data_IF_686176671080
#
_entry.id   IF_686176671080
#
_cell.length_a   1.000
_cell.length_b   1.000
_cell.length_c   1.000
_cell.angle_alpha   90.00
_cell.angle_beta   90.00
_cell.angle_gamma   90.00
#
_symmetry.space_group_name_H-M   'P 1'
#
loop_
_entity.id
_entity.type
_entity.pdbx_description
1 polymer ?
#
# COMPACT_ATOMS: atom_id res chain seq x y z
N UNK A 1 23.33 -12.50 22.92
CA UNK A 1 24.47 -11.86 22.64
C UNK A 1 24.18 -10.13 22.71
N UNK A 2 25.10 -9.42 23.23
CA UNK A 2 25.22 -7.98 23.49
C UNK A 2 24.10 -7.42 22.44
N UNK A 3 23.61 -6.17 22.56
CA UNK A 3 22.97 -5.81 21.65
C UNK A 3 23.97 -5.38 20.43
N UNK A 4 24.23 -5.63 19.43
CA UNK A 4 25.25 -4.47 18.58
C UNK A 4 24.17 -3.18 17.96
N UNK A 5 24.76 -2.36 18.82
CA UNK A 5 23.96 -1.05 18.65
C UNK A 5 25.22 -0.59 16.89
N UNK A 6 24.21 -0.82 15.39
CA UNK A 6 24.86 -0.96 14.38
C UNK A 6 25.31 0.16 13.80
N UNK A 7 27.08 0.12 13.81
CA UNK A 7 27.59 2.10 13.80
C UNK A 7 27.02 2.18 12.24
N UNK A 8 26.77 1.02 11.18
CA UNK A 8 26.94 0.71 9.71
C UNK A 8 25.74 0.23 9.02
N UNK A 9 26.15 0.31 7.79
CA UNK A 9 24.51 -0.64 7.15
C UNK A 9 24.69 -1.76 7.46
N UNK A 10 26.28 -1.98 6.81
CA UNK A 10 26.44 -3.75 7.22
C UNK A 10 26.71 -4.38 8.26
N UNK A 11 27.06 -3.58 9.93
CA UNK A 11 26.64 -4.38 10.88
C UNK A 11 25.57 -4.50 11.04
N UNK A 12 24.62 -3.50 10.59
CA UNK A 12 22.69 -3.71 10.73
C UNK A 12 22.57 -5.25 10.03
N UNK A 13 22.91 -4.94 8.93
CA UNK A 13 22.68 -6.81 8.13
C UNK A 13 23.42 -7.91 8.85
N UNK A 14 24.36 -8.03 9.44
CA UNK A 14 24.95 -8.68 10.27
C UNK A 14 24.03 -8.88 11.36
N UNK A 15 23.51 -8.19 11.99
CA UNK A 15 22.54 -8.05 13.26
C UNK A 15 21.39 -8.82 12.51
N UNK A 16 20.68 -8.28 11.77
CA UNK A 16 19.59 -8.72 10.96
C UNK A 16 19.28 -10.71 10.30
N UNK A 17 21.11 -10.70 10.19
CA UNK A 17 21.23 -12.24 9.53
C UNK A 17 21.27 -13.18 11.30
N UNK A 18 21.82 -12.19 11.93
CA UNK A 18 21.56 -13.35 13.14
C UNK A 18 20.20 -13.57 13.99
N UNK A 19 19.24 -12.61 14.00
CA UNK A 19 18.41 -12.48 14.04
C UNK A 19 17.26 -13.76 13.32
N UNK A 20 17.20 -13.75 11.62
CA UNK A 20 17.15 -14.44 11.00
C UNK A 20 17.28 -15.77 11.40
N UNK A 21 18.65 -16.13 11.06
CA UNK A 21 19.27 -17.39 11.52
C UNK A 21 18.28 -17.87 12.72
N UNK A 22 18.61 -17.07 14.07
CA UNK A 22 18.21 -17.72 15.39
C UNK A 22 16.43 -18.53 15.19
N UNK A 23 16.08 -17.39 14.44
CA UNK A 23 14.30 -17.84 14.26
C UNK A 23 14.34 -19.19 12.99
N UNK A 24 14.79 -19.51 12.06
CA UNK A 24 15.15 -20.56 11.77
C UNK A 24 15.24 -22.02 12.53
N UNK A 25 15.96 -21.77 12.92
CA UNK A 25 16.60 -23.10 13.73
C UNK A 25 15.55 -23.52 14.76
N UNK A 26 14.91 -22.43 15.70
CA UNK A 26 14.16 -23.00 15.78
C UNK A 26 12.67 -23.71 15.64
N UNK A 27 12.42 -22.72 14.02
CA UNK A 27 11.25 -23.47 13.79
C UNK A 27 11.32 -24.63 13.34
N UNK A 28 12.64 -25.09 12.81
CA UNK A 28 13.22 -26.50 12.29
C UNK A 28 13.26 -27.02 13.94
N UNK A 29 13.49 -26.98 14.82
CA UNK A 29 13.40 -27.61 15.96
C UNK A 29 11.91 -27.98 16.24
N UNK A 30 11.05 -27.01 16.67
CA UNK A 30 9.26 -26.81 17.33
C UNK A 30 8.47 -27.12 16.28
N UNK A 31 8.73 -27.07 15.60
CA UNK A 31 7.77 -27.29 14.16
C UNK A 31 6.47 -26.59 14.28
N UNK A 32 6.36 -25.19 15.07
CA UNK A 32 5.88 -24.14 15.66
C UNK A 32 6.06 -23.34 15.52
N UNK A 33 5.54 -21.87 15.14
CA UNK A 33 6.13 -20.58 15.65
C UNK A 33 5.46 -20.28 16.44
N UNK A 34 6.60 -20.28 17.36
CA UNK A 34 6.22 -19.69 19.21
C UNK A 34 5.64 -18.09 18.70
N UNK A 35 4.38 -18.00 19.40
CA UNK A 35 3.98 -16.61 19.05
C UNK A 35 5.12 -15.71 19.98
N UNK A 36 6.34 -15.57 20.36
CA UNK A 36 6.92 -14.65 21.32
C UNK A 36 8.89 -14.57 20.21
N UNK A 37 8.52 -14.71 18.85
CA UNK A 37 9.87 -14.86 18.20
C UNK A 37 10.05 -13.02 17.58
N UNK A 38 11.53 -12.77 17.60
CA UNK A 38 11.53 -11.45 17.32
C UNK A 38 11.91 -11.52 15.77
N UNK A 39 10.74 -11.20 14.94
CA UNK A 39 11.17 -11.71 13.05
C UNK A 39 11.10 -10.24 13.02
N UNK A 40 12.00 -10.16 11.73
CA UNK A 40 12.93 -9.02 11.08
C UNK A 40 11.23 -8.52 10.56
N UNK A 41 10.86 -7.25 9.97
CA UNK A 41 9.70 -6.57 9.57
C UNK A 41 10.39 -5.56 8.79
N UNK A 42 10.04 -5.15 7.93
CA UNK A 42 10.45 -4.24 6.73
C UNK A 42 9.44 -3.50 6.17
N UNK A 43 9.17 -2.06 6.82
CA UNK A 43 7.84 -1.17 6.11
C UNK A 43 8.35 -0.76 5.23
N UNK A 44 7.59 -0.83 3.79
CA UNK A 44 7.96 0.15 2.49
C UNK A 44 6.90 1.22 3.01
N UNK A 45 7.33 2.45 2.63
CA UNK A 45 6.60 3.31 2.98
C UNK A 45 6.87 4.81 1.70
N UNK A 46 5.97 5.00 1.26
CA UNK A 46 6.27 6.25 0.54
C UNK A 46 6.44 7.31 0.60
N UNK A 47 6.86 8.41 0.51
CA UNK A 47 7.27 9.59 1.23
C UNK A 47 7.77 10.99 0.23
N UNK A 48 7.21 12.08 1.25
CA UNK A 48 7.71 12.96 0.37
C UNK A 48 8.22 13.94 0.99
N UNK A 49 8.82 14.24 1.91
CA UNK A 49 9.27 14.86 3.38
C UNK A 49 11.09 14.14 3.03
N UNK A 50 11.94 14.71 4.07
CA UNK A 50 13.12 14.03 4.43
C UNK A 50 13.77 13.55 5.90
N UNK A 51 14.43 12.36 5.87
CA UNK A 51 14.22 11.45 7.34
C UNK A 51 14.83 12.57 8.63
N UNK A 52 14.70 14.37 8.61
CA UNK A 52 15.07 15.01 9.15
C UNK A 52 13.71 15.64 9.68
N UNK A 53 13.26 15.41 9.10
CA UNK A 53 11.67 16.64 9.44
C UNK A 53 10.59 15.72 9.79
N UNK A 54 10.72 14.28 10.43
CA UNK A 54 10.26 13.44 11.34
C UNK A 54 9.78 13.56 12.52
N UNK A 55 10.88 14.53 13.14
CA UNK A 55 11.25 14.75 14.76
C UNK A 55 11.32 15.85 14.77
N UNK A 56 11.01 16.85 13.58
CA UNK A 56 10.07 18.38 13.47
C UNK A 56 8.61 18.03 13.39
N UNK A 57 8.18 16.75 12.97
CA UNK A 57 6.73 17.42 13.02
C UNK A 57 6.42 16.01 14.12
N UNK A 58 7.07 14.97 14.67
CA UNK A 58 6.67 14.24 15.39
C UNK A 58 6.89 14.53 16.59
N UNK A 59 6.79 14.76 17.52
CA UNK A 59 7.32 15.19 18.97
C UNK A 59 7.83 14.09 20.10
N UNK A 60 6.80 12.75 19.61
CA UNK A 60 7.42 11.67 20.20
C UNK A 60 8.33 10.49 19.40
N UNK A 61 8.98 11.11 18.26
CA UNK A 61 9.92 10.23 17.76
C UNK A 61 11.50 11.23 17.40
N UNK A 62 12.47 10.77 17.50
CA UNK A 62 13.73 11.34 17.63
C UNK A 62 14.47 10.70 16.48
N UNK A 63 15.49 11.04 15.80
CA UNK A 63 15.84 10.53 14.58
C UNK A 63 17.84 10.72 14.95
N UNK A 64 18.26 9.31 15.05
CA UNK A 64 19.78 9.18 15.25
C UNK A 64 19.74 9.22 13.71
N UNK A 65 21.38 9.51 12.90
CA UNK A 65 21.83 9.74 12.30
C UNK A 65 23.36 8.71 12.39
N UNK A 66 22.93 7.16 11.70
CA UNK A 66 23.87 5.86 12.02
C UNK A 66 24.73 6.06 10.60
N UNK A 67 24.41 6.36 9.25
CA UNK A 67 25.01 6.55 8.04
C UNK A 67 24.44 7.79 7.27
N UNK A 68 25.55 7.58 6.19
CA UNK A 68 24.85 8.27 4.75
C UNK A 68 23.27 8.61 4.51
N UNK A 69 22.80 7.67 4.35
CA UNK A 69 21.32 7.34 4.16
C UNK A 69 20.33 6.39 5.06
N UNK A 70 21.15 6.42 6.39
CA UNK A 70 20.79 5.68 7.17
C UNK A 70 20.51 6.10 9.14
N UNK A 71 19.27 6.11 8.93
CA UNK A 71 18.67 6.31 10.37
C UNK A 71 18.42 5.88 11.38
N UNK A 72 18.57 5.99 12.98
CA UNK A 72 18.14 5.46 14.16
C UNK A 72 16.61 6.21 14.00
N UNK A 73 15.50 4.84 14.37
CA UNK A 73 13.91 5.88 14.58
C UNK A 73 13.82 5.53 15.69
N UNK A 74 13.27 6.21 16.79
CA UNK A 74 13.20 5.90 18.01
C UNK A 74 11.71 6.67 18.07
N UNK A 75 10.78 5.80 18.41
CA UNK A 75 9.11 6.19 18.47
C UNK A 75 8.83 5.68 19.73
N UNK A 76 8.67 6.70 20.90
CA UNK A 76 8.07 6.59 22.31
C UNK A 76 6.52 6.55 21.70
N UNK A 77 5.99 5.23 22.58
CA UNK A 77 4.44 5.01 22.27
C UNK A 77 3.77 5.01 23.97
N UNK A 78 4.71 5.05 24.73
CA UNK A 78 4.25 5.83 26.39
C UNK A 78 2.61 6.52 25.92
N UNK A 79 1.89 5.95 26.88
CA UNK A 79 0.53 6.52 27.29
C UNK A 79 0.62 6.53 28.69
N UNK A 80 -0.41 7.49 29.00
CA UNK A 80 -0.34 8.12 30.79
C UNK A 80 -0.74 7.19 31.92
N UNK A 81 -0.80 6.01 31.20
CA UNK A 81 -1.66 4.57 32.12
C UNK A 81 -0.28 3.41 31.82
N UNK A 82 0.71 3.33 30.76
CA UNK A 82 1.51 2.64 30.32
C UNK A 82 3.12 3.44 31.06
N UNK A 83 3.70 1.82 31.23
CA UNK A 83 5.34 1.93 31.28
C UNK A 83 5.91 2.58 29.93
N UNK A 84 6.74 3.60 30.25
CA UNK A 84 7.25 4.16 29.17
C UNK A 84 7.99 2.69 27.88
N UNK A 85 7.10 2.33 26.65
CA UNK A 85 8.01 1.40 25.14
C UNK A 85 8.10 2.47 24.47
N UNK A 86 9.46 2.24 24.20
CA UNK A 86 10.44 3.17 23.23
C UNK A 86 10.50 1.96 22.24
N UNK A 87 9.92 2.19 21.35
CA UNK A 87 10.16 0.96 20.07
C UNK A 87 11.56 1.73 19.10
N UNK A 88 12.43 0.86 18.54
CA UNK A 88 13.53 0.87 17.82
C UNK A 88 12.95 0.42 16.27
N UNK A 89 13.68 1.34 15.29
CA UNK A 89 13.58 1.35 13.80
C UNK A 89 14.58 1.89 13.37
N UNK A 90 15.01 0.96 12.13
CA UNK A 90 16.48 1.98 11.24
C UNK A 90 15.56 2.06 9.95
N UNK A 91 15.85 3.25 9.71
CA UNK A 91 15.28 3.94 8.56
C UNK A 91 16.60 3.86 7.67
N UNK A 92 16.28 3.26 6.05
CA UNK A 92 17.07 3.50 5.03
C UNK A 92 15.95 3.79 3.90
N UNK A 93 16.79 5.52 3.78
CA UNK A 93 16.15 6.14 3.09
C UNK A 93 17.38 6.50 1.82
N UNK A 94 17.70 5.53 1.52
CA UNK A 94 18.39 5.72 0.31
C UNK A 94 17.98 5.90 -1.01
N UNK A 95 16.70 5.40 -1.36
CA UNK A 95 15.51 5.65 -2.54
C UNK A 95 14.83 7.47 -2.18
N UNK A 96 14.87 8.10 -2.73
CA UNK A 96 14.38 9.78 -2.31
C UNK A 96 12.87 9.42 -2.13
N UNK A 97 11.94 8.60 -2.85
CA UNK A 97 10.60 8.38 -2.97
C UNK A 97 10.37 7.38 -1.70
N UNK A 98 10.62 6.27 -1.90
CA UNK A 98 10.13 4.98 -1.05
C UNK A 98 11.37 4.72 -0.05
N UNK A 99 10.55 4.81 1.54
CA UNK A 99 11.62 4.35 2.82
C UNK A 99 11.24 3.02 2.85
N UNK A 100 12.37 2.38 3.74
CA UNK A 100 12.40 1.04 4.46
C UNK A 100 12.77 1.59 5.65
N UNK A 101 11.41 1.19 7.02
CA UNK A 101 11.52 1.05 7.91
C UNK A 101 11.72 -0.17 8.75
N UNK A 102 12.83 -0.57 8.85
CA UNK A 102 13.51 -2.04 9.91
C UNK A 102 13.24 -2.40 11.12
N UNK A 103 12.58 -3.09 11.70
CA UNK A 103 12.43 -3.38 13.02
C UNK A 103 12.14 -4.78 13.34
N UNK A 104 13.18 -5.32 14.65
CA UNK A 104 13.07 -6.58 15.45
C UNK A 104 11.86 -6.49 16.51
N UNK A 105 11.15 -5.36 16.59
CA UNK A 105 10.65 -5.37 17.46
C UNK A 105 9.40 -6.19 17.46
N UNK A 106 8.59 -6.40 18.42
CA UNK A 106 6.99 -6.96 18.80
C UNK A 106 6.21 -6.54 17.40
N UNK A 107 5.75 -7.68 17.01
CA UNK A 107 4.59 -7.23 15.71
C UNK A 107 4.02 -6.21 15.60
N UNK A 108 3.03 -6.67 16.95
CA UNK A 108 1.72 -5.69 16.96
C UNK A 108 2.11 -4.30 17.21
N UNK A 109 2.93 -3.62 18.70
CA UNK A 109 4.05 -2.62 19.28
C UNK A 109 4.30 -1.30 17.55
N UNK A 110 4.77 -2.69 16.72
CA UNK A 110 5.70 -2.24 15.75
C UNK A 110 4.65 -1.58 14.98
N UNK A 111 3.88 -2.11 14.41
CA UNK A 111 2.35 -2.44 13.21
C UNK A 111 2.02 -0.84 13.80
N UNK A 112 1.42 -0.99 14.88
CA UNK A 112 0.06 -0.07 15.69
C UNK A 112 1.16 1.33 15.78
N UNK A 113 2.61 1.14 16.26
CA UNK A 113 3.57 2.77 15.94
C UNK A 113 3.49 3.64 14.37
N UNK A 114 3.87 2.45 13.44
CA UNK A 114 4.40 2.78 12.21
C UNK A 114 2.34 2.84 11.77
N UNK A 115 1.60 2.46 11.99
CA UNK A 115 0.14 3.20 11.38
C UNK A 115 0.11 4.28 12.14
N UNK A 116 0.41 4.71 12.95
CA UNK A 116 -0.10 6.15 13.58
C UNK A 116 1.05 6.81 12.91
N UNK A 117 2.57 6.83 12.58
CA UNK A 117 2.92 7.54 12.34
C UNK A 117 2.88 8.06 10.70
N UNK A 118 2.41 6.92 9.98
CA UNK A 118 1.90 7.06 8.65
C UNK A 118 0.65 7.67 8.02
N UNK A 119 -0.21 7.39 9.21
CA UNK A 119 -1.97 7.90 9.06
C UNK A 119 -1.80 9.09 9.66
N UNK A 120 -0.66 9.48 10.29
CA UNK A 120 -1.30 11.29 10.87
C UNK A 120 -1.31 12.08 9.50
N UNK A 121 -1.74 13.37 10.08
CA UNK A 121 -2.22 14.33 9.38
C UNK A 121 -0.95 15.35 8.53
N UNK A 122 -0.52 15.15 7.86
CA UNK A 122 0.50 15.92 7.13
C UNK A 122 1.53 15.24 7.42
N UNK A 123 2.08 13.52 7.73
CA UNK A 123 3.00 12.94 7.58
C UNK A 123 3.88 13.29 6.84
N UNK A 124 3.86 13.69 5.55
CA UNK A 124 4.54 13.02 4.43
C UNK A 124 4.70 11.53 4.13
N UNK A 125 3.78 10.47 4.85
CA UNK A 125 4.36 9.67 4.68
C UNK A 125 2.85 8.88 4.26
N UNK A 126 3.08 7.79 3.52
CA UNK A 126 2.12 6.52 2.69
C UNK A 126 1.81 5.37 2.77
N UNK A 127 1.25 4.56 2.98
CA UNK A 127 1.47 3.25 2.29
C UNK A 127 1.52 3.12 1.11
N UNK A 128 2.30 1.74 0.96
CA UNK A 128 2.19 1.10 -0.21
C UNK A 128 0.88 0.35 -0.66
N UNK A 129 -0.06 1.27 -1.17
CA UNK A 129 -1.30 0.91 -1.33
C UNK A 129 -1.48 -0.48 -2.65
N UNK A 130 -1.35 -1.57 -1.98
CA UNK A 130 -1.18 -2.94 -3.22
C UNK A 130 -2.54 -3.57 -3.64
N UNK A 131 -2.76 -3.14 -4.98
CA UNK A 131 -4.01 -3.49 -5.52
C UNK A 131 -4.22 -5.12 -5.51
N UNK A 132 -5.26 -5.72 -5.36
CA UNK A 132 -5.21 -7.04 -5.37
C UNK A 132 -4.80 -7.68 -6.83
N UNK A 133 -4.40 -7.35 -7.36
CA UNK A 133 -3.85 -7.46 -8.64
C UNK A 133 -2.13 -8.21 -8.93
N UNK A 134 -1.75 -6.84 -7.98
CA UNK A 134 -0.15 -6.78 -7.54
C UNK A 134 0.32 -7.65 -6.55
N UNK A 135 -0.63 -7.96 -5.70
CA UNK A 135 -1.37 -8.82 -4.26
C UNK A 135 -1.16 -10.81 -5.41
N UNK A 136 -2.25 -10.55 -6.26
CA UNK A 136 -2.14 -11.91 -6.69
C UNK A 136 -0.50 -11.81 -7.53
N UNK A 137 0.11 -11.25 -8.21
CA UNK A 137 1.32 -11.38 -8.68
C UNK A 137 2.06 -11.54 -7.37
N UNK A 138 2.53 -11.47 -6.02
CA UNK A 138 3.55 -11.94 -5.55
C UNK A 138 3.26 -13.33 -5.39
N UNK A 139 2.09 -14.01 -5.23
CA UNK A 139 1.96 -15.37 -5.14
C UNK A 139 3.21 -16.22 -6.13
N UNK A 140 3.00 -15.69 -7.21
CA UNK A 140 4.25 -16.12 -8.36
C UNK A 140 5.77 -15.54 -7.89
N UNK A 141 6.10 -15.07 -7.25
CA UNK A 141 7.52 -14.74 -6.46
C UNK A 141 8.38 -15.97 -6.13
N UNK A 142 7.56 -16.72 -5.37
CA UNK A 142 8.05 -17.92 -4.80
C UNK A 142 7.03 -18.74 -5.19
N UNK A 143 7.53 -20.10 -3.83
CA UNK A 143 6.25 -21.62 -3.42
C UNK A 143 5.30 -20.48 -2.66
N UNK A 144 3.89 -20.62 -2.76
CA UNK A 144 2.91 -19.89 -2.43
C UNK A 144 3.00 -21.29 -1.31
N UNK A 145 2.58 -20.12 -0.06
CA UNK A 145 2.30 -21.27 1.00
C UNK A 145 1.09 -20.81 2.22
N UNK A 146 0.49 -19.86 1.48
CA UNK A 146 -0.47 -19.34 2.35
C UNK A 146 -0.85 -17.50 2.10
N UNK A 147 -2.47 -17.24 2.42
CA UNK A 147 -2.50 -15.84 2.21
C UNK A 147 -3.84 -15.70 2.95
N UNK A 148 -3.76 -14.10 3.51
CA UNK A 148 -5.36 -13.59 4.32
C UNK A 148 -6.07 -13.33 3.25
N UNK A 149 -6.73 -13.32 3.30
CA UNK A 149 -8.29 -12.33 2.72
C UNK A 149 -8.92 -11.86 4.00
N UNK A 150 -9.30 -10.47 3.33
CA UNK A 150 -10.02 -9.45 4.25
C UNK A 150 -10.90 -9.03 3.69
N UNK A 151 -12.36 -8.53 4.50
CA UNK A 151 -12.87 -7.64 3.66
C UNK A 151 -13.88 -7.07 5.03
N UNK A 152 -13.28 -5.46 4.82
CA UNK A 152 -13.55 -4.62 6.37
C UNK A 152 -14.59 -3.82 5.72
N UNK A 153 -15.46 -3.34 5.64
CA UNK A 153 -16.42 -2.42 4.91
C UNK A 153 -17.22 -1.73 6.35
N UNK A 154 -16.88 -2.35 7.52
CA UNK A 154 -17.53 -1.21 8.29
C UNK A 154 -16.31 -0.58 9.09
N UNK A 155 -14.58 -0.54 8.12
CA UNK A 155 -13.78 0.37 8.88
C UNK A 155 -14.18 1.75 7.56
N UNK A 156 -15.16 1.94 6.56
CA UNK A 156 -15.41 2.92 5.15
C UNK A 156 -16.99 3.27 5.82
N UNK A 157 -17.92 2.39 5.78
CA UNK A 157 -19.38 2.10 5.21
C UNK A 157 -20.16 2.12 7.10
N UNK A 158 -21.11 3.00 7.10
CA UNK A 158 -22.27 3.30 8.40
C UNK A 158 -22.88 1.67 8.20
N UNK A 159 -23.07 1.02 9.73
CA UNK A 159 -23.69 0.12 9.54
C UNK A 159 -25.08 0.46 8.56
N UNK A 160 -26.01 1.32 8.91
CA UNK A 160 -27.33 1.54 7.79
C UNK A 160 -26.81 1.04 6.24
N UNK A 161 -26.03 1.82 5.89
CA UNK A 161 -25.14 1.15 4.45
C UNK A 161 -24.88 -0.02 4.53
N UNK A 162 -24.06 -0.97 5.34
CA UNK A 162 -23.70 -2.16 5.38
C UNK A 162 -25.00 -2.83 5.19
N UNK A 163 -25.87 -2.99 6.20
CA UNK A 163 -27.34 -3.40 6.21
C UNK A 163 -27.70 -4.05 5.12
N UNK A 164 -28.28 -2.52 4.56
CA UNK A 164 -29.06 -2.06 3.14
C UNK A 164 -28.42 -2.57 1.97
N UNK A 165 -27.41 -2.29 1.80
CA UNK A 165 -26.65 -2.43 0.22
C UNK A 165 -25.12 -3.63 0.87
N UNK A 166 -25.07 -4.30 1.45
CA UNK A 166 -23.92 -5.15 1.38
C UNK A 166 -24.19 -6.34 1.73
N UNK A 167 -23.69 -8.06 1.41
CA UNK A 167 -23.83 -8.91 2.20
C UNK A 167 -23.37 -9.10 3.39
N UNK A 168 -22.15 -8.88 3.74
CA UNK A 168 -21.38 -8.41 5.14
C UNK A 168 -20.66 -7.15 5.78
N UNK A 169 -20.55 -7.11 7.00
CA UNK A 169 -19.82 -5.82 7.53
C UNK A 169 -18.44 -6.44 7.35
N UNK A 170 -17.83 -7.29 7.94
CA UNK A 170 -16.24 -8.08 7.70
C UNK A 170 -16.23 -9.43 7.56
N UNK A 171 -15.13 -9.92 6.94
CA UNK A 171 -14.94 -11.12 6.58
C UNK A 171 -13.21 -11.38 6.43
N UNK A 172 -12.95 -12.01 7.58
CA UNK A 172 -11.59 -12.75 7.40
C UNK A 172 -11.03 -14.06 7.41
N UNK A 173 -10.51 -14.46 6.42
CA UNK A 173 -10.09 -15.57 6.28
C UNK A 173 -8.38 -16.05 6.22
N UNK A 174 -7.93 -16.77 6.91
CA UNK A 174 -6.65 -16.77 6.78
C UNK A 174 -6.11 -18.33 6.72
N UNK A 175 -5.56 -18.88 5.67
CA UNK A 175 -5.27 -19.93 5.19
C UNK A 175 -3.89 -19.89 5.22
N UNK A 176 -3.16 -21.28 5.51
CA UNK A 176 -1.55 -21.58 5.96
C UNK A 176 -1.33 -22.94 5.18
N UNK A 177 -0.10 -23.14 4.71
CA UNK A 177 0.20 -24.93 4.46
C UNK A 177 -0.45 -25.41 2.50
N UNK A 178 -0.14 -26.91 2.53
CA UNK A 178 -0.61 -27.56 1.43
C UNK A 178 -2.27 -27.51 1.78
N UNK A 179 -3.07 -27.00 0.71
CA UNK A 179 -4.29 -26.65 0.61
C UNK A 179 -4.56 -25.51 0.38
N UNK A 180 -4.52 -24.44 0.78
CA UNK A 180 -4.66 -22.63 0.41
C UNK A 180 -5.18 -22.22 -0.96
N UNK A 181 -4.29 -22.77 -2.04
CA UNK A 181 -4.34 -22.87 -3.03
C UNK A 181 -5.81 -23.65 -3.38
N UNK A 182 -5.87 -24.76 -3.54
CA UNK A 182 -7.42 -25.15 -3.72
C UNK A 182 -8.76 -24.22 -2.51
N UNK A 183 -8.21 -24.05 -1.37
CA UNK A 183 -9.47 -23.02 -0.62
C UNK A 183 -9.56 -22.05 -1.48
N UNK A 184 -8.64 -21.61 -2.14
CA UNK A 184 -8.61 -19.93 -2.76
C UNK A 184 -9.58 -20.32 -3.84
N UNK A 185 -9.43 -21.52 -4.50
CA UNK A 185 -9.90 -21.51 -6.09
C UNK A 185 -11.37 -21.93 -5.44
N UNK A 186 -11.69 -22.52 -4.56
CA UNK A 186 -12.92 -22.79 -4.09
C UNK A 186 -13.84 -21.91 -4.11
N UNK A 187 -12.92 -20.56 -3.19
CA UNK A 187 -14.09 -19.42 -2.86
C UNK A 187 -13.94 -18.59 -3.64
N UNK A 188 -13.11 -18.94 -5.10
CA UNK A 188 -13.55 -17.91 -6.52
C UNK A 188 -14.79 -18.03 -7.18
N UNK A 189 -16.04 -18.66 -6.11
CA UNK A 189 -17.15 -18.41 -6.79
C UNK A 189 -17.86 -17.14 -6.90
N UNK A 190 -18.58 -16.86 -8.14
CA UNK A 190 -18.54 -16.05 -9.19
C UNK A 190 -19.07 -14.47 -8.13
N UNK A 191 -20.09 -14.83 -7.10
CA UNK A 191 -20.70 -14.01 -6.25
C UNK A 191 -19.51 -13.49 -4.97
N UNK A 192 -19.07 -14.53 -4.33
CA UNK A 192 -17.94 -14.36 -3.33
C UNK A 192 -16.57 -13.72 -3.81
N UNK A 193 -16.38 -13.90 -4.92
CA UNK A 193 -14.93 -13.42 -5.50
C UNK A 193 -14.86 -11.75 -5.26
N UNK A 194 -15.90 -10.77 -5.66
CA UNK A 194 -15.78 -9.96 -5.30
C UNK A 194 -15.96 -8.87 -3.50
N UNK A 195 -15.51 -9.49 -2.92
CA UNK A 195 -15.48 -9.80 -1.63
C UNK A 195 -14.52 -10.30 -0.76
N UNK A 196 -13.64 -10.89 -2.09
CA UNK A 196 -12.33 -11.69 -1.54
C UNK A 196 -11.05 -10.88 -1.61
N UNK A 197 -11.02 -10.06 -0.90
CA UNK A 197 -9.50 -9.15 -1.19
C UNK A 197 -8.08 -9.71 -0.56
N UNK A 198 -7.06 -9.95 -1.10
CA UNK A 198 -5.97 -10.40 -0.21
C UNK A 198 -5.38 -9.16 0.58
N UNK A 199 -5.33 -9.94 1.82
CA UNK A 199 -4.99 -9.06 2.82
C UNK A 199 -3.55 -9.12 3.21
N UNK A 200 -2.70 -10.20 2.52
CA UNK A 200 -1.71 -11.20 2.81
C UNK A 200 -0.89 -12.47 1.99
N UNK A 201 0.22 -12.37 1.54
CA UNK A 201 0.28 -13.70 0.56
C UNK A 201 2.00 -14.61 1.31
N UNK A 202 2.20 -14.95 1.79
CA UNK A 202 2.96 -15.73 2.03
C UNK A 202 3.32 -16.93 1.03
N UNK A 203 4.96 -16.63 0.59
CA UNK A 203 5.58 -17.32 0.01
C UNK A 203 7.07 -17.72 0.67
N UNK A 204 8.04 -19.12 -0.17
CA UNK A 204 8.90 -19.04 0.13
C UNK A 204 9.34 -19.43 -0.74
N UNK A 205 10.88 -18.87 -0.46
CA UNK A 205 11.82 -18.52 -1.86
C UNK A 205 13.00 -19.15 -1.80
N UNK A 206 13.55 -19.91 -2.46
CA UNK A 206 15.02 -20.59 -2.37
C UNK A 206 16.23 -20.09 -3.21
N UNK A 207 17.25 -20.05 -2.57
CA UNK A 207 18.38 -19.14 -3.00
C UNK A 207 19.12 -20.02 -3.48
N UNK A 208 20.34 -19.58 -4.30
CA UNK A 208 21.42 -20.87 -4.24
C UNK A 208 22.02 -21.16 -3.00
N UNK A 209 22.02 -20.32 -1.92
CA UNK A 209 22.38 -20.89 -0.96
C UNK A 209 21.33 -20.28 0.90
N UNK A 210 20.30 -20.58 0.48
CA UNK A 210 19.31 -20.73 1.51
C UNK A 210 18.29 -20.70 1.01
N UNK A 211 17.32 -20.39 2.44
CA UNK A 211 15.98 -20.35 1.84
C UNK A 211 15.17 -19.31 3.00
N UNK A 212 14.23 -18.39 2.22
CA UNK A 212 13.51 -17.22 3.22
C UNK A 212 12.09 -17.82 2.88
N UNK A 213 11.10 -17.44 3.99
CA UNK A 213 10.07 -17.43 4.67
C UNK A 213 9.14 -15.93 4.38
N UNK A 214 8.73 -15.27 3.60
CA UNK A 214 8.47 -13.80 3.85
C UNK A 214 6.76 -13.92 3.85
N UNK A 215 5.89 -12.79 4.36
CA UNK A 215 4.75 -12.28 4.05
C UNK A 215 4.42 -11.51 3.62
N UNK A 216 4.27 -10.59 2.60
CA UNK A 216 4.12 -9.59 2.26
C UNK A 216 2.03 -8.97 2.80
N UNK A 217 2.33 -8.07 3.49
CA UNK A 217 0.84 -7.65 3.86
C UNK A 217 0.49 -6.46 2.93
N UNK A 218 -0.83 -5.98 2.10
CA UNK A 218 -1.11 -5.11 0.93
C UNK A 218 -1.10 -3.65 1.57
N UNK A 219 0.04 -3.08 2.58
CA UNK A 219 0.44 -2.01 2.76
C UNK A 219 1.78 -1.44 3.12
N UNK A 220 2.66 -2.88 2.01
CA UNK A 220 3.36 -2.71 2.33
C UNK A 220 4.64 -3.37 3.40
N UNK A 221 4.00 -3.90 4.56
CA UNK A 221 5.08 -4.50 5.25
C UNK A 221 5.17 -5.96 5.00
N UNK A 222 6.59 -6.14 5.02
CA UNK A 222 7.20 -7.59 4.64
C UNK A 222 7.67 -8.00 6.21
N UNK A 223 7.08 -9.19 6.01
CA UNK A 223 7.95 -9.79 7.72
C UNK A 223 8.44 -10.95 7.25
N UNK A 224 9.80 -11.17 7.65
CA UNK A 224 10.72 -12.82 7.76
C UNK A 224 10.12 -13.45 8.77
N UNK A 225 9.74 -14.98 8.30
CA UNK A 225 8.95 -16.34 9.22
C UNK A 225 10.15 -17.06 9.09
N UNK A 226 11.08 -16.76 8.89
CA UNK A 226 12.20 -17.79 8.64
C UNK A 226 12.99 -17.92 7.41
N UNK A 227 13.92 -18.18 7.73
CA UNK A 227 15.35 -18.21 7.03
C UNK A 227 16.48 -18.08 7.02
N UNK A 228 17.59 -18.14 6.33
CA UNK A 228 18.86 -18.10 6.47
C UNK A 228 20.01 -17.18 5.61
N UNK A 229 19.33 -16.34 5.40
CA UNK A 229 19.86 -15.24 4.01
C UNK A 229 18.69 -13.98 4.11
N UNK A 230 19.19 -13.00 5.13
CA UNK A 230 19.37 -11.57 4.57
C UNK A 230 19.25 -11.14 3.20
N UNK A 231 20.33 -11.34 2.46
CA UNK A 231 20.33 -10.73 1.27
C UNK A 231 18.97 -11.08 0.07
N UNK A 232 18.29 -12.17 0.37
CA UNK A 232 17.43 -12.77 -0.21
C UNK A 232 15.91 -11.89 0.45
N UNK A 233 16.30 -11.71 1.69
CA UNK A 233 15.45 -10.64 1.92
C UNK A 233 15.35 -8.86 1.81
N UNK A 234 16.90 -8.70 1.61
CA UNK A 234 16.71 -7.25 1.26
C UNK A 234 16.48 -6.81 -0.43
N UNK A 235 16.87 -8.16 -1.41
CA UNK A 235 16.31 -8.16 -3.05
C UNK A 235 15.29 -8.03 -2.98
N UNK A 236 14.06 -8.66 -2.30
CA UNK A 236 12.77 -8.84 -1.75
C UNK A 236 12.35 -7.63 -1.98
N UNK A 237 12.48 -7.23 -0.58
CA UNK A 237 12.27 -5.27 -0.71
C UNK A 237 12.37 -4.63 -1.27
N UNK A 238 13.77 -4.80 -2.33
CA UNK A 238 14.37 -3.81 -3.79
C UNK A 238 12.69 -4.12 -4.51
N UNK A 239 12.80 -5.29 -5.27
CA UNK A 239 11.60 -5.93 -5.91
C UNK A 239 10.66 -5.58 -6.04
N UNK A 240 9.87 -5.77 -4.52
CA UNK A 240 8.78 -5.19 -4.29
C UNK A 240 8.49 -3.40 -4.39
N UNK A 241 9.09 -2.96 -4.16
CA UNK A 241 8.99 -1.35 -4.10
C UNK A 241 9.73 -0.93 -5.50
N UNK A 242 10.01 -2.08 -6.57
CA UNK A 242 10.40 -1.34 -7.78
C UNK A 242 9.29 -2.06 -8.75
N UNK A 243 8.55 -2.48 -8.17
CA UNK A 243 7.25 -3.08 -9.00
C UNK A 243 5.94 -1.93 -8.54
N UNK A 244 6.09 -1.69 -7.20
CA UNK A 244 5.11 -0.58 -6.97
C UNK A 244 5.41 0.83 -6.97
N UNK A 245 6.69 1.39 -7.54
CA UNK A 245 6.89 2.33 -8.30
C UNK A 245 6.90 2.35 -9.95
N UNK A 246 7.18 1.46 -10.32
CA UNK A 246 6.81 1.18 -11.85
C UNK A 246 4.78 1.87 -11.73
N UNK A 247 4.01 0.74 -11.13
CA UNK A 247 3.09 1.13 -10.86
C UNK A 247 2.06 2.68 -10.65
N UNK A 248 3.15 3.38 -9.78
CA UNK A 248 3.13 4.51 -9.87
C UNK A 248 3.47 4.95 -10.16
N UNK A 249 4.25 4.94 -11.12
CA UNK A 249 5.18 5.79 -12.74
C UNK A 249 4.00 5.50 -13.67
N UNK A 250 3.31 4.44 -14.62
CA UNK A 250 2.27 4.47 -15.07
C UNK A 250 1.10 5.22 -14.66
N UNK A 251 0.41 5.22 -13.46
CA UNK A 251 -0.34 6.03 -13.10
C UNK A 251 -0.34 7.31 -13.78
N UNK A 252 0.99 8.10 -12.64
CA UNK A 252 1.45 9.58 -12.91
C UNK A 252 2.03 9.89 -14.53
N UNK A 253 2.45 9.30 -15.13
CA UNK A 253 2.58 9.65 -16.73
C UNK A 253 1.13 9.74 -17.83
N UNK A 254 0.59 8.47 -17.16
CA UNK A 254 -1.30 8.48 -18.07
C UNK A 254 -2.50 9.04 -17.59
N UNK A 255 -2.60 9.14 -16.20
CA UNK A 255 -3.63 9.22 -15.28
C UNK A 255 -3.22 10.94 -14.82
N UNK A 256 -3.10 11.74 -15.14
CA UNK A 256 -2.59 12.86 -14.65
C UNK A 256 -2.49 13.88 -15.72
N UNK A 257 -3.98 14.92 -15.44
CA UNK A 257 -4.40 15.48 -16.49
C UNK A 257 -3.76 17.12 -16.20
N UNK A 258 -2.64 17.77 -17.17
CA UNK A 258 -2.07 18.64 -17.22
C UNK A 258 -2.45 19.64 -18.56
N UNK A 259 -2.04 20.67 -18.29
CA UNK A 259 -2.41 21.68 -19.68
C UNK A 259 -0.46 21.89 -20.31
N UNK A 260 -0.05 21.62 -20.24
CA UNK A 260 1.01 22.38 -21.15
C UNK A 260 0.97 23.22 -22.50
N UNK A 261 2.04 24.22 -21.87
CA UNK A 261 2.52 24.88 -22.95
C UNK A 261 3.56 24.15 -24.11
N UNK A 262 3.00 24.15 -25.40
CA UNK A 262 3.77 23.26 -26.13
C UNK A 262 4.19 24.64 -26.89
N UNK A 263 5.56 25.17 -27.18
CA UNK A 263 6.18 25.63 -28.34
C UNK A 263 6.24 24.61 -29.31
N UNK A 264 5.47 25.69 -30.47
CA UNK A 264 5.72 25.24 -31.70
C UNK A 264 6.91 25.86 -32.56
N UNK A 265 7.77 24.97 -32.89
CA UNK A 265 8.79 25.09 -33.50
C UNK A 265 8.58 25.36 -35.17
N UNK A 266 8.45 26.23 -35.53
CA UNK A 266 8.14 26.76 -37.26
C UNK A 266 9.08 26.21 -37.53
N UNK A 267 9.48 25.88 -38.91
CA UNK A 267 10.37 25.49 -39.70
C UNK A 267 10.25 27.36 -40.47
N UNK A 268 10.97 27.83 -40.28
CA UNK A 268 10.81 29.36 -41.21
C UNK A 268 10.87 30.66 -40.08
N UNK A 269 11.29 31.85 -40.75
CA UNK A 269 10.92 33.08 -40.33
C UNK A 269 9.44 33.64 -39.88
N UNK A 270 8.87 32.56 -39.59
CA UNK A 270 7.37 33.43 -39.14
C UNK A 270 6.78 32.47 -38.11
N UNK A 271 6.78 33.81 -36.57
CA UNK A 271 6.18 33.44 -35.63
C UNK A 271 6.03 31.94 -34.30
N UNK A 272 6.67 32.15 -33.61
CA UNK A 272 6.07 31.56 -32.32
C UNK A 272 4.76 31.39 -32.50
N UNK A 273 3.72 30.48 -32.48
CA UNK A 273 2.32 30.21 -31.84
C UNK A 273 2.97 29.23 -30.66
N UNK A 274 2.72 29.71 -29.32
CA UNK A 274 2.50 28.80 -28.48
C UNK A 274 1.05 28.02 -28.06
N UNK A 275 0.94 27.03 -28.41
CA UNK A 275 -0.65 26.17 -28.45
C UNK A 275 -0.79 25.83 -26.60
N UNK A 276 -1.79 25.51 -25.84
CA UNK A 276 -2.50 24.65 -24.78
C UNK A 276 -2.79 23.64 -25.28
N UNK A 277 -2.11 22.76 -25.18
CA UNK A 277 -2.48 20.87 -25.01
C UNK A 277 -2.96 20.41 -24.09
N UNK A 278 -3.85 19.69 -24.02
CA UNK A 278 -4.76 18.82 -22.91
C UNK A 278 -3.55 16.94 -22.94
N UNK A 279 -3.19 16.81 -21.91
CA UNK A 279 -2.22 16.28 -21.49
C UNK A 279 -3.06 15.14 -20.60
N UNK A 280 -3.14 13.96 -20.20
CA UNK A 280 -3.28 13.12 -19.91
C UNK A 280 -4.76 12.35 -20.02
N UNK A 281 -5.12 11.30 -19.21
CA UNK A 281 -6.81 10.48 -19.15
C UNK A 281 -6.79 10.52 -17.93
N UNK A 282 -8.48 10.68 -17.41
CA UNK A 282 -9.03 10.25 -16.01
C UNK A 282 -8.71 8.60 -16.02
N UNK A 283 -8.43 8.83 -14.80
CA UNK A 283 -8.44 7.03 -14.30
C UNK A 283 -9.95 6.50 -14.01
N UNK A 284 -10.15 5.69 -14.77
CA UNK A 284 -11.27 4.67 -14.26
C UNK A 284 -11.35 3.65 -13.82
N UNK A 285 -11.92 3.68 -12.60
CA UNK A 285 -12.20 2.25 -11.92
C UNK A 285 -13.29 1.41 -12.27
N UNK A 286 -13.53 0.42 -13.31
CA UNK A 286 -14.90 -0.59 -13.24
C UNK A 286 -14.80 -1.50 -11.98
N UNK A 287 -16.49 -1.23 -11.69
CA UNK A 287 -16.70 -1.86 -10.82
C UNK A 287 -17.71 -2.93 -10.91
N UNK A 288 -17.73 -4.36 -10.55
CA UNK A 288 -18.57 -5.61 -10.70
C UNK A 288 -19.85 -5.90 -9.84
N UNK A 289 -19.14 -4.90 -8.62
CA UNK A 289 -20.58 -4.37 -7.74
C UNK A 289 -21.03 -3.32 -8.32
N UNK A 290 -22.30 -3.39 -8.28
CA UNK A 290 -23.58 -2.09 -8.62
C UNK A 290 -23.62 -0.98 -7.48
N UNK A 291 -22.78 0.07 -7.65
CA UNK A 291 -23.55 1.32 -6.46
C UNK A 291 -24.78 1.41 -6.62
N UNK A 292 -25.38 1.36 -5.52
CA UNK A 292 -27.00 1.50 -5.47
C UNK A 292 -27.42 2.90 -5.00
N UNK A 293 -26.63 2.91 -3.87
CA UNK A 293 -26.83 4.62 -3.21
C UNK A 293 -25.45 5.31 -3.62
N UNK A 294 -25.86 6.11 -4.68
CA UNK A 294 -24.20 6.80 -5.21
C UNK A 294 -23.90 7.89 -3.99
N UNK A 295 -24.39 8.73 -3.62
CA UNK A 295 -24.22 9.95 -2.39
C UNK A 295 -23.67 8.91 -1.15
N UNK A 296 -24.24 7.89 -0.50
CA UNK A 296 -24.14 7.67 0.60
C UNK A 296 -22.92 6.82 0.29
N UNK A 297 -22.35 5.94 -0.91
CA UNK A 297 -20.90 5.73 -1.32
C UNK A 297 -20.13 6.54 -1.13
N UNK A 298 -20.65 7.99 -1.62
CA UNK A 298 -19.31 8.71 -2.32
C UNK A 298 -18.89 9.60 -1.05
N UNK A 299 -20.05 9.84 0.19
CA UNK A 299 -19.96 10.60 1.13
C UNK A 299 -18.93 9.58 2.21
N UNK A 300 -18.76 8.44 2.26
CA UNK A 300 -18.33 7.26 2.87
C UNK A 300 -16.57 6.90 2.41
N UNK A 301 -16.79 7.39 1.41
CA UNK A 301 -15.09 7.47 0.84
C UNK A 301 -14.63 8.84 0.63
N UNK A 302 -14.98 10.00 0.94
CA UNK A 302 -14.84 11.08 1.36
C UNK A 302 -15.36 11.68 2.56
N UNK A 303 -15.02 10.90 3.77
CA UNK A 303 -15.51 11.14 4.89
C UNK A 303 -14.29 12.09 5.93
N UNK A 304 -13.46 12.33 4.93
CA UNK A 304 -11.99 12.41 5.67
C UNK A 304 -11.22 11.68 7.09
N UNK A 305 -11.95 10.70 7.34
CA UNK A 305 -10.89 9.51 8.14
C UNK A 305 -10.39 8.45 7.52
N UNK A 306 -9.99 7.68 8.48
CA UNK A 306 -8.94 6.51 7.83
C UNK A 306 -9.92 5.94 7.20
N UNK A 307 -9.78 5.04 6.24
CA UNK A 307 -7.83 4.93 5.47
C UNK A 307 -7.88 5.50 4.30
N UNK A 308 -9.20 6.09 3.62
CA UNK A 308 -8.64 7.12 2.90
C UNK A 308 -8.17 8.70 2.68
N UNK A 309 -8.57 8.91 3.62
CA UNK A 309 -8.09 10.65 4.38
C UNK A 309 -7.73 11.53 2.89
N UNK A 310 -9.68 11.05 2.55
CA UNK A 310 -10.00 12.33 1.17
C UNK A 310 -11.07 13.15 2.17
N UNK A 311 -11.03 14.25 2.08
CA UNK A 311 -12.43 14.76 1.97
C UNK A 311 -13.08 15.24 0.76
N UNK A 312 -14.16 15.33 0.82
CA UNK A 312 -15.19 15.87 -0.44
C UNK A 312 -16.15 16.50 -0.24
N UNK A 313 -16.76 17.37 -1.36
CA UNK A 313 -18.40 17.89 -1.19
C UNK A 313 -18.94 16.79 -2.31
N UNK A 314 -19.66 16.58 -2.46
CA UNK A 314 -20.65 15.54 -3.70
C UNK A 314 -21.59 17.01 -3.94
N UNK A 315 -21.74 16.68 -5.63
CA UNK A 315 -23.35 17.25 -5.65
C UNK A 315 -23.80 16.43 -7.21
N UNK A 316 -25.17 16.59 -7.34
CA UNK A 316 -25.71 15.62 -8.11
C UNK A 316 -25.67 16.24 -9.94
N UNK A 317 -25.16 15.65 -10.94
CA UNK A 317 -25.16 15.92 -12.13
C UNK A 317 -26.66 14.97 -12.53
N UNK A 318 -26.92 14.41 -13.11
CA UNK A 318 -28.31 13.74 -13.04
C UNK A 318 -28.46 12.35 -12.14
N UNK A 319 -29.59 11.25 -12.23
CA UNK A 319 -30.34 10.64 -11.12
C UNK A 319 -28.95 8.97 -11.09
N UNK A 320 -28.64 8.98 -11.82
CA UNK A 320 -27.42 8.02 -11.66
C UNK A 320 -25.40 8.59 -11.99
N UNK A 321 -25.46 9.68 -11.53
CA UNK A 321 -24.64 10.23 -11.63
C UNK A 321 -24.14 11.51 -10.88
N UNK A 322 -23.22 10.78 -9.79
CA UNK A 322 -23.05 12.03 -8.52
C UNK A 322 -21.26 12.35 -9.11
N UNK A 323 -21.05 13.76 -8.64
CA UNK A 323 -19.48 14.31 -9.14
C UNK A 323 -19.32 14.61 -7.47
N UNK A 324 -18.10 14.29 -6.82
CA UNK A 324 -17.75 14.97 -5.87
C UNK A 324 -16.24 15.75 -6.17
N UNK A 325 -16.00 17.08 -5.64
CA UNK A 325 -14.54 17.55 -5.69
C UNK A 325 -14.05 17.43 -4.20
N UNK A 326 -12.80 17.38 -4.24
CA UNK A 326 -12.58 16.96 -2.52
C UNK A 326 -10.82 17.28 -2.65
N UNK A 327 -10.01 17.24 -1.87
CA UNK A 327 -8.57 16.90 -1.16
C UNK A 327 -8.38 16.10 -0.67
N UNK A 328 -7.49 15.93 -0.70
CA UNK A 328 -6.29 14.74 -0.25
C UNK A 328 -5.68 14.95 0.70
N UNK A 329 -6.52 14.59 1.82
CA UNK A 329 -5.71 15.30 3.29
C UNK A 329 -4.17 14.50 3.73
N UNK A 330 -3.60 13.43 2.97
CA UNK A 330 -2.50 13.51 2.90
C UNK A 330 -1.17 14.41 2.64
N UNK A 331 -1.52 15.07 1.75
CA UNK A 331 -0.51 15.69 0.54
C UNK A 331 -1.25 17.52 0.58
N UNK A 332 -2.80 17.49 0.82
CA UNK A 332 -3.53 18.46 0.01
C UNK A 332 -3.33 18.66 -1.39
N UNK A 333 -3.42 17.41 -2.36
CA UNK A 333 -3.90 17.74 -3.86
C UNK A 333 -5.09 17.67 -4.12
N UNK A 334 -5.95 18.32 -4.65
CA UNK A 334 -6.91 18.50 -5.17
C UNK A 334 -7.30 17.24 -6.13
N UNK A 335 -8.07 16.77 -6.08
CA UNK A 335 -9.25 15.55 -6.87
C UNK A 335 -10.68 16.09 -6.96
N UNK A 336 -11.09 15.32 -8.37
CA UNK A 336 -12.45 14.98 -8.85
C UNK A 336 -12.81 13.51 -9.05
N UNK A 337 -13.91 13.46 -8.31
CA UNK A 337 -14.36 11.69 -8.66
C UNK A 337 -15.46 12.22 -9.38
N UNK A 338 -15.74 11.17 -10.77
CA UNK A 338 -17.52 11.34 -10.75
C UNK A 338 -17.63 9.99 -10.72
N UNK A 339 -19.12 9.44 -10.21
CA UNK A 339 -19.25 8.58 -9.67
C UNK A 339 -20.64 7.73 -10.45
N UNK A 340 -20.71 6.72 -11.07
CA UNK A 340 -21.96 5.90 -11.71
C UNK A 340 -22.01 4.73 -10.79
N UNK A 341 -23.10 3.82 -10.96
CA UNK A 341 -23.08 2.52 -10.54
C UNK A 341 -22.20 1.60 -10.71
N UNK A 342 -21.55 1.50 -11.86
CA UNK A 342 -20.57 0.49 -12.65
C UNK A 342 -19.37 1.36 -12.94
N UNK A 343 -18.91 2.25 -12.42
CA UNK A 343 -17.62 2.94 -12.67
C UNK A 343 -17.40 4.15 -11.60
N UNK A 344 -16.46 4.60 -11.66
CA UNK A 344 -15.76 5.84 -10.86
C UNK A 344 -14.39 6.51 -11.85
N UNK A 345 -14.77 7.74 -12.13
CA UNK A 345 -13.49 8.12 -13.13
C UNK A 345 -13.23 9.36 -12.00
N UNK A 346 -11.90 8.76 -12.09
CA UNK A 346 -10.54 9.75 -10.98
C UNK A 346 -10.06 11.04 -11.53
N UNK A 347 -9.87 12.27 -11.85
CA UNK A 347 -9.56 13.39 -12.23
C UNK A 347 -8.16 13.80 -11.59
N UNK A 348 -7.23 13.55 -11.63
CA UNK A 348 -5.61 13.92 -11.09
C UNK A 348 -5.25 15.28 -11.59
N UNK A 349 -5.35 16.45 -11.14
CA UNK A 349 -4.08 17.31 -11.87
C UNK A 349 -2.69 16.98 -12.13
N UNK A 350 -2.21 17.44 -12.33
CA UNK A 350 -0.69 17.33 -13.36
C UNK A 350 0.70 17.29 -11.99
N UNK A 351 0.32 18.05 -11.13
CA UNK A 351 0.95 17.76 -9.77
C UNK A 351 0.23 17.16 -8.53
N UNK A 352 -0.44 16.36 -8.55
CA UNK A 352 -1.27 15.36 -7.68
C UNK A 352 -0.63 14.23 -7.54
N UNK A 353 0.09 13.33 -6.32
CA UNK A 353 0.20 12.49 -6.29
C UNK A 353 -0.42 10.98 -6.86
N UNK A 354 0.52 10.35 -7.76
CA UNK A 354 -0.06 9.07 -7.73
C UNK A 354 -0.32 8.29 -7.24
N UNK A 355 0.09 7.90 -5.85
CA UNK A 355 -0.54 7.25 -4.52
C UNK A 355 -1.88 7.66 -4.61
N UNK A 356 -2.85 8.57 -4.67
CA UNK A 356 -3.92 8.91 -4.62
C UNK A 356 -4.96 7.96 -5.22
N UNK A 357 -4.74 7.96 -6.38
CA UNK A 357 -5.48 6.39 -6.95
C UNK A 357 -5.29 5.56 -6.76
N UNK A 358 -4.12 4.91 -6.02
CA UNK A 358 -3.63 3.48 -5.74
C UNK A 358 -4.69 3.55 -4.92
N UNK A 359 -4.28 4.57 -3.38
CA UNK A 359 -5.21 4.68 -2.04
C UNK A 359 -6.43 4.45 -2.33
N UNK A 360 -7.22 5.07 -3.64
CA UNK A 360 -8.53 4.95 -3.76
C UNK A 360 -8.67 3.73 -4.39
N UNK A 361 -7.97 3.28 -5.44
CA UNK A 361 -8.45 2.18 -5.96
C UNK A 361 -8.30 0.49 -5.06
N UNK A 362 -7.28 0.80 -4.17
CA UNK A 362 -7.29 -0.50 -3.24
C UNK A 362 -7.79 -0.39 -2.27
N UNK A 363 -8.38 0.68 -1.64
CA UNK A 363 -9.31 0.93 -0.82
C UNK A 363 -10.89 0.51 -1.44
N UNK A 364 -11.36 1.02 -2.96
CA UNK A 364 -12.26 0.01 -3.13
C UNK A 364 -12.43 -1.39 -3.14
N UNK A 365 -11.23 -1.66 -3.75
CA UNK A 365 -10.89 -3.55 -3.56
C UNK A 365 -11.11 -3.89 -2.36
N UNK A 366 -10.80 -3.49 -1.53
CA UNK A 366 -10.70 -4.11 -0.07
C UNK A 366 -11.91 -3.70 0.68
N UNK A 367 -12.97 -2.65 0.62
CA UNK A 367 -13.82 -2.69 1.42
C UNK A 367 -15.11 -2.73 0.83
N UNK A 368 -15.06 -2.69 -0.68
CA UNK A 368 -17.01 -2.81 -1.94
C UNK A 368 -16.62 -3.45 -2.93
N UNK A 369 -15.41 -4.05 -3.44
CA UNK A 369 -15.48 -4.58 -4.63
C UNK A 369 -13.95 -5.02 -5.18
N UNK A 370 -13.68 -6.20 -4.28
CA UNK A 370 -12.34 -7.20 -4.73
C UNK A 370 -12.13 -7.68 -5.97
N UNK A 371 -13.32 -7.09 -7.19
CA UNK A 371 -12.70 -7.59 -8.42
C UNK A 371 -12.98 -6.08 -8.96
N UNK A 372 -12.78 -4.71 -8.77
CA UNK A 372 -13.17 -3.88 -9.35
C UNK A 372 -10.93 -3.63 -9.79
N UNK A 373 -11.42 -2.91 -11.07
CA UNK A 373 -9.99 -2.83 -12.20
C UNK A 373 -10.05 -1.77 -12.99
N UNK A 374 -8.74 -1.07 -13.08
CA UNK A 374 -8.08 -0.28 -13.98
C UNK A 374 -9.17 -0.14 -15.38
N UNK A 375 -9.26 0.65 -16.18
CA UNK A 375 -9.94 0.66 -17.64
C UNK A 375 -10.28 1.35 -18.08
N UNK A 376 -10.56 1.47 -19.43
CA UNK A 376 -11.48 2.22 -20.47
C UNK A 376 -12.87 1.01 -19.96
N UNK A 377 -13.94 1.15 -20.33
CA UNK A 377 -14.98 0.35 -20.44
C UNK A 377 -15.43 -0.12 -21.75
N UNK A 378 -14.53 -0.15 -22.68
CA UNK A 378 -14.47 -0.71 -23.96
C UNK A 378 -12.89 -1.37 -24.19
N UNK A 379 -13.53 -2.75 -24.40
CA UNK A 379 -12.41 -3.39 -24.76
C UNK A 379 -11.18 -4.01 -23.57
N UNK A 380 -11.38 -5.47 -23.07
CA UNK A 380 -10.30 -5.76 -22.23
C UNK A 380 -8.63 -6.02 -22.86
N UNK A 381 -8.66 -5.84 -23.55
CA UNK A 381 -7.52 -6.35 -25.14
C UNK A 381 -6.39 -4.91 -25.03
N UNK A 382 -6.70 -3.86 -24.31
CA UNK A 382 -6.42 -2.57 -24.80
C UNK A 382 -5.78 -1.85 -23.27
N UNK A 383 -5.59 -2.07 -21.95
CA UNK A 383 -5.33 -1.44 -21.13
C UNK A 383 -3.48 -1.86 -21.07
N UNK A 384 -3.16 -0.42 -21.45
CA UNK A 384 -1.54 -0.73 -21.44
C UNK A 384 -1.20 0.36 -20.13
N UNK A 385 -2.25 0.56 -19.37
CA UNK A 385 -1.65 0.70 -17.65
C UNK A 385 -1.51 -0.88 -17.36
N UNK A 386 -0.40 -1.35 -16.50
CA UNK A 386 0.39 -2.37 -16.82
C UNK A 386 -0.49 -3.73 -16.10
N UNK A 387 -1.66 -4.29 -15.57
CA UNK A 387 -2.33 -4.50 -14.73
C UNK A 387 -3.66 -5.37 -15.87
N UNK A 388 -3.41 -6.08 -16.70
CA UNK A 388 -3.73 -6.79 -17.24
C UNK A 388 -3.29 -8.37 -16.52
N UNK A 389 -3.96 -8.91 -15.65
CA UNK A 389 -3.82 -10.24 -15.32
C UNK A 389 -4.07 -11.16 -16.51
N UNK A 390 -2.85 -12.01 -16.77
CA UNK A 390 -2.97 -13.06 -17.26
C UNK A 390 -2.21 -14.07 -17.04
#
# INVERSE_FOLDING_TARGET
>A
MPPLEPTDRRELYEHFQHVIEGTYDQLLEEQRLNYKQNMLKSFLVETNIEPTTLEEQFEHVTVGKVDYSLFEVLIDTSSDEDEEEILSFYLDSQDERFWTFYSIEKSRPAKDAMEDLIMAERSGLDYLWFPAQLQRYFTKLGEFRGAGINYDAEDVFSEEYIDEHLPFGELSIQSSGKGTSWLLDALSDADLKRFLSLSSVKIRREMEEGVVIERIDNNGRITTRGGDDIQAHLSFVEIIRDLYADLIRGIEEEGRIGYPIREIEAEGDERHSSGQSIEGTPIVINLANSVENLKEFADSITSATKPLRLWGVGTWIADDYYKVRGTDLHNNDSFTLEIKRDWIRLYLPDDACGNTALRIFSNIQRYYDAEASFGERSDPSNSKVGLTAQ
#
